data_IF_301380708105
#
_entry.id   IF_301380708105
#
_cell.length_a   1.000
_cell.length_b   1.000
_cell.length_c   1.000
_cell.angle_alpha   90.00
_cell.angle_beta   90.00
_cell.angle_gamma   90.00
#
_symmetry.space_group_name_H-M   'P 1'
#
loop_
_entity.id
_entity.type
_entity.pdbx_description
1 polymer ?
#
# COMPACT_ATOMS: atom_id res chain seq x y z
N UNK A 1 15.17 -13.78 -49.95
CA UNK A 1 15.10 -14.07 -48.23
C UNK A 1 14.53 -12.56 -47.73
N UNK A 2 13.75 -13.08 -47.06
CA UNK A 2 13.25 -11.63 -46.23
C UNK A 2 13.68 -11.77 -45.37
N UNK A 3 14.56 -10.67 -44.41
CA UNK A 3 15.65 -10.33 -43.71
C UNK A 3 14.54 -10.80 -42.06
N UNK A 4 14.57 -11.68 -41.60
CA UNK A 4 14.43 -11.70 -39.90
C UNK A 4 14.90 -10.25 -39.50
N UNK A 5 13.33 -9.50 -39.42
CA UNK A 5 13.49 -8.22 -38.42
C UNK A 5 14.20 -8.76 -36.81
N UNK A 6 15.78 -8.44 -36.82
CA UNK A 6 16.56 -8.90 -35.86
C UNK A 6 16.00 -8.19 -34.64
N UNK A 7 15.96 -8.80 -33.38
CA UNK A 7 15.29 -8.38 -32.15
C UNK A 7 16.01 -7.41 -31.73
N UNK A 8 15.68 -5.84 -32.31
CA UNK A 8 17.06 -5.30 -32.05
C UNK A 8 16.52 -4.26 -30.58
N UNK A 9 17.75 -3.72 -29.80
CA UNK A 9 17.62 -2.92 -28.35
C UNK A 9 16.26 -2.32 -28.54
N UNK A 10 16.51 -1.32 -29.73
CA UNK A 10 14.85 -0.49 -29.51
C UNK A 10 13.45 -0.98 -29.53
N UNK A 11 13.43 -2.49 -30.50
CA UNK A 11 11.96 -3.00 -30.04
C UNK A 11 12.48 -3.66 -28.84
N UNK A 12 13.18 -3.82 -28.51
CA UNK A 12 13.18 -4.85 -26.56
C UNK A 12 12.75 -3.27 -26.01
N UNK A 13 13.19 -2.18 -25.86
CA UNK A 13 12.71 -1.04 -25.00
C UNK A 13 11.03 -0.94 -25.78
N UNK A 14 10.67 -0.89 -26.87
CA UNK A 14 9.44 -0.88 -27.07
C UNK A 14 8.26 -1.95 -26.50
N UNK A 15 9.26 -3.35 -26.01
CA UNK A 15 8.24 -4.30 -25.82
C UNK A 15 8.17 -4.46 -24.18
N UNK A 16 9.16 -3.70 -23.44
CA UNK A 16 8.92 -3.50 -22.32
C UNK A 16 7.73 -2.37 -21.67
N UNK A 17 8.05 -1.65 -22.60
CA UNK A 17 7.21 -0.20 -22.41
C UNK A 17 5.12 -0.63 -22.48
N UNK A 18 5.65 -1.59 -23.87
CA UNK A 18 4.20 -1.87 -23.80
C UNK A 18 3.61 -3.59 -22.72
N UNK A 19 4.23 -3.89 -21.89
CA UNK A 19 4.58 -4.64 -20.80
C UNK A 19 3.52 -2.93 -19.64
N UNK A 20 4.49 -2.47 -19.65
CA UNK A 20 4.59 -1.31 -18.54
C UNK A 20 2.88 -0.85 -18.63
N UNK A 21 2.32 -0.63 -20.29
CA UNK A 21 1.64 0.20 -20.46
C UNK A 21 -0.21 -0.89 -19.76
N UNK A 22 0.43 -1.86 -19.79
CA UNK A 22 -0.95 -2.69 -19.22
C UNK A 22 -1.39 -2.61 -18.29
N UNK A 23 0.07 -1.88 -17.29
CA UNK A 23 -0.55 -2.02 -15.89
C UNK A 23 -2.09 -0.65 -15.45
N UNK A 24 -3.07 -1.06 -14.81
CA UNK A 24 -3.96 -0.15 -14.69
C UNK A 24 -4.12 0.07 -13.09
N UNK A 25 -3.78 1.26 -12.96
CA UNK A 25 -4.28 1.72 -11.18
C UNK A 25 -5.53 1.68 -10.57
N UNK A 26 -5.90 1.72 -9.57
CA UNK A 26 -7.66 1.86 -9.41
C UNK A 26 -7.48 3.31 -9.05
N UNK A 27 -8.29 3.76 -9.20
CA UNK A 27 -8.58 5.41 -8.84
C UNK A 27 -9.17 5.63 -7.07
N UNK A 28 -8.49 6.29 -6.43
CA UNK A 28 -8.84 6.20 -5.75
C UNK A 28 -9.84 6.26 -4.96
N UNK A 29 -10.23 7.54 -6.11
CA UNK A 29 -11.86 8.60 -5.62
C UNK A 29 -12.89 6.89 -5.29
N UNK A 30 -12.67 6.10 -6.42
CA UNK A 30 -13.79 4.87 -6.22
C UNK A 30 -13.71 4.36 -4.45
N UNK A 31 -12.78 4.48 -3.73
CA UNK A 31 -13.00 4.27 -2.56
C UNK A 31 -13.24 5.10 -1.76
N UNK A 32 -13.63 4.84 -0.17
CA UNK A 32 -13.91 5.51 0.95
C UNK A 32 -12.93 5.64 1.62
N UNK A 33 -12.71 6.45 2.59
CA UNK A 33 -11.74 6.65 4.23
C UNK A 33 -10.30 6.54 4.22
N UNK A 34 -9.92 5.60 4.69
CA UNK A 34 -8.74 5.38 4.96
C UNK A 34 -7.96 4.19 3.45
N UNK A 35 -9.09 3.58 3.29
CA UNK A 35 -8.69 2.77 2.07
C UNK A 35 -8.16 3.51 0.51
N UNK A 36 -9.21 4.43 0.61
CA UNK A 36 -8.80 6.01 -0.17
C UNK A 36 -7.01 6.42 -0.17
N UNK A 37 -6.55 6.28 0.89
CA UNK A 37 -5.75 6.77 1.35
C UNK A 37 -4.59 6.53 0.74
N UNK A 38 -4.90 4.47 1.89
CA UNK A 38 -3.93 3.34 1.49
C UNK A 38 -3.62 3.58 -0.12
N UNK A 39 -5.15 3.24 -0.94
CA UNK A 39 -4.52 2.95 -2.25
C UNK A 39 -3.56 4.12 -2.84
N UNK A 40 -3.88 5.30 -2.78
CA UNK A 40 -3.17 6.49 -3.50
C UNK A 40 -1.32 5.91 -3.13
N UNK A 41 -1.56 5.70 -1.70
CA UNK A 41 0.03 5.53 -1.22
C UNK A 41 0.79 3.81 -2.36
N UNK A 42 -0.26 3.07 -2.26
CA UNK A 42 -0.15 2.01 -3.41
C UNK A 42 0.24 2.55 -4.55
N UNK A 43 -0.69 2.94 -5.03
CA UNK A 43 0.00 3.79 -6.53
C UNK A 43 0.94 3.80 -6.74
N UNK A 44 0.98 4.97 -5.75
CA UNK A 44 2.77 5.83 -5.84
C UNK A 44 3.69 4.36 -6.05
N UNK A 45 3.37 3.71 -4.84
CA UNK A 45 4.32 2.58 -4.69
C UNK A 45 4.87 1.70 -5.88
N UNK A 46 3.62 1.56 -6.35
CA UNK A 46 3.21 0.75 -7.75
C UNK A 46 4.17 1.21 -8.87
N UNK A 47 3.74 2.69 -8.95
CA UNK A 47 4.51 3.42 -10.68
C UNK A 47 5.96 3.44 -10.32
N UNK A 48 6.36 3.25 -9.03
CA UNK A 48 7.67 4.04 -8.47
C UNK A 48 8.48 2.36 -8.88
N UNK A 49 8.16 1.47 -8.53
CA UNK A 49 8.41 0.03 -8.99
C UNK A 49 8.36 -0.42 -10.34
N UNK A 50 7.16 0.03 -11.22
CA UNK A 50 7.59 -0.09 -12.65
C UNK A 50 8.27 0.74 -13.44
N UNK A 51 8.43 1.90 -12.41
CA UNK A 51 9.48 2.73 -13.35
C UNK A 51 11.05 2.36 -13.12
N UNK A 52 11.72 1.35 -11.66
CA UNK A 52 12.57 0.81 -11.30
C UNK A 52 12.54 -0.20 -12.48
N UNK A 53 11.67 -1.53 -12.47
CA UNK A 53 12.34 -2.35 -13.60
C UNK A 53 12.02 -2.04 -14.66
N UNK A 54 11.57 -0.92 -15.41
CA UNK A 54 11.62 -0.52 -16.90
C UNK A 54 13.00 0.24 -16.94
N UNK A 55 13.61 1.02 -15.69
CA UNK A 55 14.79 1.67 -15.97
C UNK A 55 16.01 0.43 -15.62
N UNK A 56 15.75 -0.47 -14.81
CA UNK A 56 16.96 -1.56 -14.70
C UNK A 56 16.95 -2.67 -16.12
N UNK A 57 16.22 -3.08 -16.68
CA UNK A 57 15.73 -3.64 -17.60
C UNK A 57 16.32 -2.79 -19.19
N UNK A 58 16.18 -1.06 -19.47
CA UNK A 58 16.55 -0.79 -20.48
C UNK A 58 18.03 -0.22 -19.69
N UNK A 59 18.62 -0.31 -18.78
CA UNK A 59 19.73 0.01 -18.56
C UNK A 59 20.63 -1.77 -19.40
N UNK A 60 19.96 -2.93 -18.97
CA UNK A 60 21.09 -3.83 -19.58
C UNK A 60 20.41 -4.10 -21.22
N UNK A 61 19.69 -3.06 -21.24
CA UNK A 61 19.54 -3.27 -23.11
C UNK A 61 20.66 -2.13 -23.45
N UNK A 62 20.90 -1.20 -22.83
CA UNK A 62 21.90 -0.18 -23.26
C UNK A 62 23.31 -0.81 -23.30
N UNK A 63 23.71 -1.11 -21.94
CA UNK A 63 24.62 -2.22 -21.91
C UNK A 63 25.19 -3.11 -22.73
N UNK A 64 24.14 -4.01 -23.65
CA UNK A 64 24.28 -4.88 -23.96
C UNK A 64 24.57 -4.72 -25.42
N UNK A 65 24.22 -3.28 -25.92
CA UNK A 65 23.83 -2.72 -27.32
C UNK A 65 25.45 -1.71 -27.35
N UNK A 66 25.95 -1.80 -25.92
CA UNK A 66 27.34 -0.94 -25.96
C UNK A 66 28.40 -2.14 -26.26
N UNK A 67 28.07 -3.28 -25.82
CA UNK A 67 28.96 -4.41 -25.93
C UNK A 67 29.26 -4.94 -27.37
N UNK A 68 28.17 -4.75 -27.65
CA UNK A 68 27.88 -5.13 -29.19
C UNK A 68 28.75 -4.30 -30.55
N UNK A 69 28.97 -3.13 -29.85
CA UNK A 69 29.56 -1.98 -30.82
C UNK A 69 30.99 -1.76 -30.63
N UNK A 70 31.33 -2.41 -29.28
CA UNK A 70 33.39 -2.52 -29.30
C UNK A 70 33.38 -3.60 -29.35
N UNK A 71 32.91 -4.52 -29.22
CA UNK A 71 33.65 -6.16 -29.78
C UNK A 71 33.85 -5.90 -31.37
N UNK A 72 34.96 -6.10 -31.72
CA UNK A 72 35.99 -6.22 -33.24
C UNK A 72 35.67 -7.30 -34.09
N UNK A 73 34.67 -8.20 -32.99
CA UNK A 73 34.12 -9.27 -33.98
C UNK A 73 32.46 -9.17 -33.48
N UNK A 74 31.75 -9.14 -34.45
CA UNK A 74 30.18 -9.01 -34.60
C UNK A 74 29.80 -10.41 -33.67
N UNK A 75 29.12 -10.08 -32.43
CA UNK A 75 28.26 -11.20 -32.11
C UNK A 75 27.47 -11.27 -32.88
N UNK A 76 27.51 -12.69 -32.70
CA UNK A 76 26.11 -13.34 -33.49
C UNK A 76 24.85 -12.55 -33.25
N UNK A 77 23.89 -12.59 -34.35
CA UNK A 77 22.53 -11.59 -34.09
C UNK A 77 21.59 -12.28 -33.54
N UNK A 78 21.57 -13.65 -34.24
CA UNK A 78 20.17 -14.30 -32.86
C UNK A 78 20.82 -14.33 -31.74
N UNK A 79 22.67 -14.68 -30.97
CA UNK A 79 22.44 -14.65 -29.29
C UNK A 79 22.14 -13.38 -28.72
N UNK A 80 22.42 -11.93 -29.60
CA UNK A 80 22.03 -10.65 -29.08
C UNK A 80 20.43 -10.70 -29.16
N UNK A 81 19.98 -11.21 -29.95
CA UNK A 81 18.20 -11.33 -29.81
C UNK A 81 17.92 -12.23 -28.91
N UNK A 82 18.02 -13.70 -28.65
CA UNK A 82 18.14 -14.33 -27.61
C UNK A 82 18.57 -13.91 -26.28
N UNK A 83 19.04 -12.69 -25.92
CA UNK A 83 19.92 -12.03 -24.76
C UNK A 83 18.56 -11.00 -24.29
N UNK A 84 18.19 -10.32 -25.55
CA UNK A 84 17.36 -8.95 -25.81
C UNK A 84 16.14 -9.74 -25.21
N UNK A 85 15.83 -10.38 -25.73
CA UNK A 85 14.10 -11.70 -25.31
C UNK A 85 14.15 -12.01 -23.86
N UNK A 86 15.22 -12.23 -23.87
CA UNK A 86 15.45 -12.76 -21.81
C UNK A 86 15.07 -11.56 -20.77
N UNK A 87 16.04 -10.91 -21.65
CA UNK A 87 15.27 -9.43 -21.01
C UNK A 87 14.14 -8.86 -20.41
N UNK A 88 13.40 -8.80 -22.02
CA UNK A 88 12.56 -8.58 -22.12
C UNK A 88 11.17 -9.10 -21.46
N UNK A 89 11.53 -10.60 -21.72
CA UNK A 89 10.86 -11.54 -20.82
C UNK A 89 10.35 -11.35 -18.67
N UNK A 90 11.85 -11.71 -18.78
CA UNK A 90 12.28 -10.88 -17.50
C UNK A 90 11.29 -9.96 -16.74
N UNK A 91 11.41 -8.59 -17.48
CA UNK A 91 11.12 -6.85 -17.22
C UNK A 91 9.50 -7.73 -17.34
N UNK A 92 8.86 -7.92 -18.21
CA UNK A 92 7.54 -8.11 -18.42
C UNK A 92 6.74 -9.44 -17.31
N UNK A 93 7.49 -10.00 -16.96
CA UNK A 93 7.76 -10.89 -15.62
C UNK A 93 7.19 -10.46 -14.65
N UNK A 94 8.59 -9.46 -14.28
CA UNK A 94 8.21 -8.89 -12.82
C UNK A 94 7.15 -7.97 -12.93
N UNK A 95 6.57 -7.11 -14.06
CA UNK A 95 5.61 -6.16 -14.01
C UNK A 95 4.42 -6.94 -14.28
N UNK A 96 4.48 -8.13 -14.34
CA UNK A 96 2.88 -8.49 -13.99
C UNK A 96 3.31 -9.60 -13.04
N UNK A 97 4.13 -9.11 -12.01
CA UNK A 97 3.89 -9.95 -10.84
C UNK A 97 3.71 -8.46 -9.77
N UNK A 98 4.20 -7.55 -9.90
CA UNK A 98 3.50 -6.36 -9.14
C UNK A 98 2.31 -6.23 -9.67
N UNK A 99 2.08 -6.36 -11.09
CA UNK A 99 0.15 -6.04 -11.30
C UNK A 99 -0.57 -6.81 -10.12
N UNK A 100 0.05 -7.88 -10.24
CA UNK A 100 -0.62 -8.92 -9.33
C UNK A 100 -0.93 -8.88 -7.92
N UNK A 101 0.51 -8.31 -7.29
CA UNK A 101 0.48 -8.06 -6.05
C UNK A 101 -0.60 -6.92 -5.66
N UNK A 102 -0.33 -5.78 -6.23
CA UNK A 102 -1.26 -4.78 -6.46
C UNK A 102 -2.27 -4.62 -6.64
N UNK A 103 -2.99 -5.48 -7.52
CA UNK A 103 -4.61 -6.20 -7.49
C UNK A 103 -4.90 -6.72 -6.31
N UNK A 104 -4.14 -7.68 -5.61
CA UNK A 104 -4.29 -8.79 -4.86
C UNK A 104 -4.67 -7.63 -3.17
N UNK A 105 -3.80 -6.56 -3.18
CA UNK A 105 -3.58 -5.53 -2.41
C UNK A 105 -4.88 -4.92 -2.37
N UNK A 106 -5.28 -4.59 -3.87
CA UNK A 106 -6.48 -3.53 -3.66
C UNK A 106 -7.59 -4.27 -3.22
N UNK A 107 -7.88 -5.71 -3.67
CA UNK A 107 -9.04 -6.61 -3.42
C UNK A 107 -9.61 -6.30 -2.33
N UNK A 108 -8.30 -6.81 -1.08
CA UNK A 108 -7.75 -6.89 0.18
C UNK A 108 -9.09 -5.61 0.66
N UNK A 109 -8.21 -4.13 0.38
CA UNK A 109 -8.17 -2.89 1.21
C UNK A 109 -10.23 -2.48 0.47
N UNK A 110 -10.23 -3.02 -0.49
CA UNK A 110 -12.23 -3.55 -0.96
C UNK A 110 -12.75 -4.35 0.19
N UNK A 111 -12.37 -5.28 0.50
CA UNK A 111 -13.18 -6.16 1.12
C UNK A 111 -13.14 -5.55 2.68
N UNK A 112 -12.31 -5.03 3.31
CA UNK A 112 -12.01 -4.50 4.68
C UNK A 112 -13.12 -3.53 4.73
N UNK A 113 -13.08 -2.36 3.45
CA UNK A 113 -14.00 -0.96 3.31
C UNK A 113 -15.28 -1.44 3.43
N UNK A 114 -15.66 -3.10 3.19
CA UNK A 114 -17.25 -3.16 3.30
C UNK A 114 -17.60 -3.91 4.16
N UNK A 115 -16.60 -4.46 4.93
CA UNK A 115 -17.28 -4.86 6.56
C UNK A 115 -17.74 -3.58 7.24
N UNK A 116 -18.81 -4.03 7.89
CA UNK A 116 -19.53 -3.24 8.79
C UNK A 116 -18.16 -3.40 9.67
N UNK A 117 -17.74 -1.87 10.22
CA UNK A 117 -17.16 -1.54 11.04
C UNK A 117 -17.91 -2.41 12.53
N UNK A 118 -17.29 -3.81 13.13
CA UNK A 118 -17.68 -4.27 14.42
C UNK A 118 -18.33 -3.15 15.47
N UNK A 119 -19.36 -2.64 15.26
CA UNK A 119 -19.42 -1.79 16.59
C UNK A 119 -18.74 -2.10 17.76
N UNK A 120 -17.59 -1.43 17.52
CA UNK A 120 -17.15 -1.74 19.10
C UNK A 120 -18.59 -1.64 20.18
N UNK A 121 -19.24 -2.72 20.80
CA UNK A 121 -20.38 -2.47 21.77
C UNK A 121 -19.69 -2.01 22.98
N UNK A 122 -20.27 -0.14 22.81
CA UNK A 122 -20.13 1.19 24.18
C UNK A 122 -21.04 0.78 25.04
N UNK A 123 -19.69 -0.10 25.57
CA UNK A 123 -20.66 -0.78 26.58
C UNK A 123 -21.39 0.40 27.61
N UNK A 124 -22.36 1.16 27.36
CA UNK A 124 -23.26 1.62 28.12
C UNK A 124 -22.84 1.58 29.93
N UNK A 125 -21.90 2.80 30.27
CA UNK A 125 -21.68 3.06 31.20
C UNK A 125 -22.76 3.84 31.71
N UNK A 126 -24.15 3.11 32.33
CA UNK A 126 -24.56 3.83 32.95
C UNK A 126 -24.61 4.40 34.13
N UNK A 127 -24.55 5.86 33.48
CA UNK A 127 -24.76 7.32 34.61
C UNK A 127 -26.13 6.63 35.45
N UNK A 128 -26.06 6.15 36.72
CA UNK A 128 -27.19 6.60 37.59
C UNK A 128 -27.01 7.63 38.56
N UNK A 129 -27.47 8.52 37.41
CA UNK A 129 -28.20 9.96 37.56
C UNK A 129 -29.18 9.94 39.09
N UNK A 130 -28.28 9.62 40.33
CA UNK A 130 -29.30 9.82 41.52
C UNK A 130 -29.41 11.30 41.71
N UNK A 131 -30.96 12.25 41.38
CA UNK A 131 -31.35 13.34 41.25
C UNK A 131 -31.88 13.71 43.53
N UNK A 132 -31.17 14.51 43.15
CA UNK A 132 -31.06 15.48 44.74
C UNK A 132 -32.51 15.57 45.07
N UNK A 133 -32.75 15.69 46.57
CA UNK A 133 -33.51 16.02 47.26
C UNK A 133 -33.47 17.02 48.41
N UNK A 134 -33.65 18.30 48.00
CA UNK A 134 -33.16 19.41 48.57
C UNK A 134 -33.83 19.35 50.05
N UNK A 135 -33.67 20.31 51.13
CA UNK A 135 -33.87 21.20 52.07
C UNK A 135 -34.72 20.20 53.54
N UNK A 136 -34.12 20.76 54.61
CA UNK A 136 -34.83 21.63 55.70
C UNK A 136 -33.96 22.03 56.86
N UNK A 137 -33.97 22.86 57.08
CA UNK A 137 -33.11 23.64 58.16
C UNK A 137 -34.11 23.95 59.16
N UNK A 138 -32.99 23.54 60.49
CA UNK A 138 -33.56 24.29 61.66
C UNK A 138 -33.22 23.81 62.78
N UNK A 139 -32.82 24.74 63.48
CA UNK A 139 -32.29 25.11 64.40
C UNK A 139 -31.49 24.83 65.95
N UNK A 140 -30.34 25.59 66.17
CA UNK A 140 -29.71 25.31 67.58
C UNK A 140 -30.63 25.52 68.81
N UNK A 141 -30.83 24.80 69.82
CA UNK A 141 -29.84 25.24 70.76
C UNK A 141 -29.42 24.15 71.66
N UNK A 142 -27.83 24.23 72.38
CA UNK A 142 -27.65 24.59 74.16
C UNK A 142 -27.71 23.35 74.87
N UNK A 143 -26.55 23.13 75.55
CA UNK A 143 -26.62 22.45 76.91
C UNK A 143 -27.12 21.54 77.85
N UNK A 144 -26.52 20.44 77.84
CA UNK A 144 -26.66 19.67 79.59
C UNK A 144 -25.53 18.53 79.25
N UNK A 145 -24.67 19.51 80.98
CA UNK A 145 -23.51 19.09 82.22
C UNK A 145 -24.24 17.45 82.42
N UNK A 146 -23.23 16.35 82.37
CA UNK A 146 -23.00 15.89 84.08
C UNK A 146 -21.40 14.96 83.66
N UNK A 147 -21.18 15.52 84.59
CA UNK A 147 -20.13 15.04 86.09
C UNK A 147 -19.80 13.83 86.18
N UNK A 148 -18.15 13.75 86.53
CA UNK A 148 -17.46 12.36 87.62
C UNK A 148 -17.73 11.42 87.35
N UNK A 149 -16.64 10.54 87.31
CA UNK A 149 -15.81 10.31 88.24
C UNK A 149 -14.62 9.52 87.99
N UNK A 150 -13.47 10.01 88.11
CA UNK A 150 -12.55 9.09 89.41
C UNK A 150 -11.91 7.57 88.66
N UNK A 151 -9.95 8.30 88.82
CA UNK A 151 -9.11 7.86 89.64
C UNK A 151 -8.97 6.74 90.77
N UNK A 152 -7.72 6.05 89.84
CA UNK A 152 -6.70 5.80 90.57
C UNK A 152 -5.74 5.45 89.54
#
# INVERSE_FOLDING_TARGET
MAGLADFTPATAKAAIATCAATVVLTDPATLTGEAATEAKDLNAETTIGLAEITAEANSSIDELAAENADEDGEKDARAVSAQLTAIVDEACQSIANLTAEYTAAIAELKAESTQPEAKQTDVEKQDVEKQDVEQQDTEKPEVRSTEREGND
#
